data_IF_009831562735
#
_entry.id   IF_009831562735
#
_cell.length_a   1.000
_cell.length_b   1.000
_cell.length_c   1.000
_cell.angle_alpha   90.00
_cell.angle_beta   90.00
_cell.angle_gamma   90.00
#
_symmetry.space_group_name_H-M   'P 1'
#
loop_
_entity.id
_entity.type
_entity.pdbx_description
1 polymer ?
#
# COMPACT_ATOMS: atom_id res chain seq x y z
N UNK A 1 23.14 -10.22 -20.80
CA UNK A 1 22.59 -11.67 -20.58
C UNK A 1 21.66 -11.08 -19.39
N UNK A 2 20.64 -11.51 -19.44
CA UNK A 2 19.77 -11.46 -18.56
C UNK A 2 20.42 -13.08 -16.69
N UNK A 3 20.50 -12.32 -15.48
CA UNK A 3 21.28 -13.34 -14.69
C UNK A 3 19.93 -14.63 -14.55
N UNK A 4 20.40 -15.91 -15.20
CA UNK A 4 19.36 -16.78 -14.97
C UNK A 4 18.51 -16.62 -13.13
N UNK A 5 16.99 -16.73 -13.40
CA UNK A 5 16.12 -17.17 -12.00
C UNK A 5 16.42 -18.14 -11.46
N UNK A 6 17.52 -18.06 -10.18
CA UNK A 6 17.36 -19.37 -9.38
C UNK A 6 15.91 -20.02 -8.92
N UNK A 7 16.40 -21.02 -8.44
CA UNK A 7 15.04 -21.74 -7.76
C UNK A 7 14.37 -20.54 -6.72
N UNK A 8 15.07 -19.69 -5.73
CA UNK A 8 14.51 -18.91 -4.69
C UNK A 8 13.76 -17.73 -5.08
N UNK A 9 14.14 -17.50 -6.36
CA UNK A 9 13.41 -16.73 -7.08
C UNK A 9 12.05 -17.13 -7.45
N UNK A 10 11.60 -18.13 -8.14
CA UNK A 10 10.65 -18.86 -8.56
C UNK A 10 9.76 -18.95 -7.17
N UNK A 11 10.00 -19.43 -6.11
CA UNK A 11 9.59 -19.47 -5.07
C UNK A 11 8.98 -18.88 -3.96
N UNK A 12 9.67 -17.66 -3.99
CA UNK A 12 9.79 -15.90 -3.57
C UNK A 12 8.31 -15.85 -4.52
N UNK A 13 8.26 -15.64 -6.24
CA UNK A 13 7.54 -15.32 -6.54
C UNK A 13 5.52 -16.53 -6.24
N UNK A 14 6.05 -17.61 -5.71
CA UNK A 14 4.82 -18.65 -5.87
C UNK A 14 4.62 -17.93 -4.32
N UNK A 15 4.96 -17.87 -3.62
CA UNK A 15 4.84 -17.39 -2.44
C UNK A 15 4.03 -16.15 -2.50
N UNK A 16 4.56 -15.16 -3.40
CA UNK A 16 3.66 -13.69 -3.32
C UNK A 16 2.32 -14.05 -4.03
N UNK A 17 2.70 -14.45 -5.07
CA UNK A 17 1.20 -15.12 -5.71
C UNK A 17 0.08 -15.56 -4.77
N UNK A 18 0.32 -16.37 -4.04
CA UNK A 18 -0.93 -17.41 -2.85
C UNK A 18 -1.07 -16.13 -2.13
N UNK A 19 0.18 -15.02 -1.63
CA UNK A 19 -0.86 -14.21 -0.83
C UNK A 19 -1.18 -13.04 -1.16
N UNK A 20 -1.13 -12.58 -2.64
CA UNK A 20 -1.34 -11.60 -3.20
C UNK A 20 -0.72 -10.66 -2.73
N UNK A 21 -0.50 -9.76 -1.62
CA UNK A 21 -0.19 -8.89 -1.01
C UNK A 21 0.71 -9.05 0.22
N UNK A 22 1.90 -8.33 0.94
CA UNK A 22 3.15 -9.32 1.60
C UNK A 22 3.35 -7.68 2.29
N UNK A 23 3.69 -7.62 3.92
CA UNK A 23 4.38 -6.16 4.12
C UNK A 23 5.71 -6.27 3.89
N UNK A 24 6.47 -5.42 3.55
CA UNK A 24 7.83 -5.37 3.32
C UNK A 24 8.77 -6.05 4.31
N UNK A 25 8.81 -6.00 5.76
CA UNK A 25 9.40 -7.25 6.42
C UNK A 25 9.31 -8.52 6.37
N UNK A 26 7.62 -8.83 6.45
CA UNK A 26 7.62 -9.84 5.32
C UNK A 26 8.47 -11.15 3.98
N UNK A 27 8.07 -9.81 3.21
CA UNK A 27 8.93 -10.17 1.86
C UNK A 27 10.22 -10.29 1.89
N UNK A 28 10.93 -9.31 2.86
CA UNK A 28 12.20 -9.89 3.50
C UNK A 28 12.84 -11.31 4.48
N UNK A 29 11.79 -11.55 5.42
CA UNK A 29 11.71 -12.75 5.88
C UNK A 29 11.38 -14.16 4.41
N UNK A 30 10.72 -13.80 3.62
CA UNK A 30 10.30 -14.90 2.73
C UNK A 30 11.89 -14.68 1.95
N UNK A 31 12.08 -13.97 1.59
CA UNK A 31 13.28 -13.39 0.64
C UNK A 31 14.73 -14.69 1.11
N UNK A 32 14.85 -14.06 2.75
CA UNK A 32 15.68 -14.97 3.20
C UNK A 32 15.52 -16.49 3.17
N UNK A 33 14.35 -16.77 3.57
CA UNK A 33 13.87 -18.40 3.48
C UNK A 33 13.79 -18.99 2.38
N UNK A 34 13.74 -18.31 1.37
CA UNK A 34 14.20 -19.06 -0.30
C UNK A 34 15.60 -19.32 0.23
N UNK A 35 16.26 -18.04 0.12
CA UNK A 35 17.82 -18.37 -0.39
C UNK A 35 18.44 -19.17 0.54
N UNK A 36 17.79 -19.73 1.91
CA UNK A 36 18.60 -20.46 3.34
C UNK A 36 17.68 -22.01 2.47
N UNK A 37 16.98 -22.04 1.61
CA UNK A 37 15.92 -23.24 1.14
C UNK A 37 17.27 -23.87 -0.38
N UNK A 38 17.02 -22.66 -1.00
CA UNK A 38 17.81 -23.18 -2.32
C UNK A 38 19.28 -21.64 -2.62
N UNK A 39 20.24 -22.27 -1.93
CA UNK A 39 21.41 -21.58 -1.94
C UNK A 39 21.91 -21.35 -3.45
N UNK A 40 22.08 -20.07 -3.73
CA UNK A 40 22.54 -19.42 -4.59
C UNK A 40 24.03 -18.17 -4.98
N UNK A 41 24.59 -18.24 -5.97
CA UNK A 41 25.15 -17.49 -5.49
C UNK A 41 25.16 -15.92 -5.79
N UNK A 42 24.80 -15.42 -4.69
CA UNK A 42 23.86 -13.91 -4.34
C UNK A 42 23.09 -13.86 -3.50
N UNK A 43 23.06 -15.08 -2.63
CA UNK A 43 22.01 -15.16 -1.14
C UNK A 43 22.27 -13.55 -0.21
N UNK A 44 23.23 -12.69 -0.62
CA UNK A 44 23.24 -11.62 0.32
C UNK A 44 22.62 -10.35 -0.02
N UNK A 45 22.11 -10.21 -1.40
CA UNK A 45 21.54 -9.40 -2.11
C UNK A 45 20.27 -8.74 -0.83
N UNK A 46 20.52 -7.31 -1.23
CA UNK A 46 18.93 -6.66 -0.49
C UNK A 46 17.25 -6.86 -1.46
N UNK A 47 16.41 -6.93 -0.62
CA UNK A 47 15.44 -7.67 -1.40
C UNK A 47 14.73 -6.43 -2.50
N UNK A 48 15.70 -4.72 -2.58
CA UNK A 48 15.27 -4.19 -3.65
C UNK A 48 16.01 -4.58 -4.92
N UNK A 49 17.24 -5.00 -4.29
CA UNK A 49 18.30 -5.81 -6.24
C UNK A 49 17.28 -7.20 -6.61
N UNK A 50 16.85 -8.15 -5.26
CA UNK A 50 16.14 -9.14 -5.79
C UNK A 50 15.45 -9.30 -6.24
N UNK A 51 14.30 -7.95 -6.19
CA UNK A 51 13.14 -7.36 -6.91
C UNK A 51 13.72 -7.23 -8.34
N UNK A 52 14.27 -6.14 -8.40
CA UNK A 52 15.08 -5.70 -9.46
C UNK A 52 15.09 -6.43 -10.42
N UNK A 53 15.80 -7.81 -10.10
CA UNK A 53 16.49 -8.72 -11.08
C UNK A 53 15.24 -10.00 -11.60
N UNK A 54 14.18 -10.17 -10.40
CA UNK A 54 12.75 -10.63 -11.02
C UNK A 54 12.03 -9.64 -12.11
N UNK A 55 11.96 -8.32 -11.76
CA UNK A 55 11.09 -7.89 -12.44
C UNK A 55 11.52 -7.70 -14.16
N UNK A 56 12.98 -7.24 -14.29
CA UNK A 56 13.54 -7.54 -15.85
C UNK A 56 13.07 -8.79 -16.23
N UNK A 57 12.69 -10.23 -15.78
CA UNK A 57 12.39 -11.24 -16.07
C UNK A 57 10.64 -11.62 -16.13
N UNK A 58 10.00 -10.54 -15.56
CA UNK A 58 8.53 -10.44 -15.47
C UNK A 58 8.13 -9.25 -16.41
N UNK A 59 8.84 -8.12 -16.80
CA UNK A 59 8.67 -7.34 -18.33
C UNK A 59 7.83 -8.32 -19.29
N UNK A 60 8.63 -8.86 -20.07
CA UNK A 60 7.75 -9.92 -21.09
C UNK A 60 6.75 -10.20 -21.05
N UNK A 61 6.20 -9.94 -19.64
CA UNK A 61 4.70 -10.67 -19.40
C UNK A 61 4.14 -10.00 -18.65
N UNK A 62 4.36 -8.98 -19.17
CA UNK A 62 3.82 -7.45 -18.56
C UNK A 62 3.40 -7.53 -16.84
N UNK A 63 4.21 -7.89 -16.07
CA UNK A 63 3.51 -7.79 -15.15
C UNK A 63 5.27 -7.78 -13.82
N UNK A 64 4.66 -6.80 -13.04
CA UNK A 64 5.28 -6.54 -12.48
C UNK A 64 5.59 -6.68 -11.18
N UNK A 65 6.86 -6.87 -9.53
CA UNK A 65 6.42 -6.58 -8.25
C UNK A 65 6.50 -4.97 -7.90
N UNK A 66 5.96 -4.60 -7.49
CA UNK A 66 5.88 -3.16 -6.81
C UNK A 66 5.90 -3.24 -5.60
N UNK A 67 6.40 -1.80 -5.13
CA UNK A 67 6.37 -1.49 -3.35
C UNK A 67 4.90 -0.56 -3.53
N UNK A 68 4.51 -0.25 -2.32
CA UNK A 68 3.36 0.19 -2.31
C UNK A 68 2.80 1.20 -0.78
N UNK A 69 2.37 1.80 -0.42
CA UNK A 69 2.73 2.07 1.08
C UNK A 69 1.34 2.49 1.40
N UNK A 70 0.19 1.58 1.88
CA UNK A 70 -0.88 2.00 2.39
C UNK A 70 -1.09 3.27 2.89
N UNK A 71 -2.56 4.14 2.83
CA UNK A 71 -2.40 5.41 2.95
C UNK A 71 -3.18 5.82 4.36
N UNK A 72 -3.52 4.88 5.06
CA UNK A 72 -4.07 4.85 6.37
C UNK A 72 -2.79 5.18 7.81
N UNK A 73 -1.64 3.82 7.15
CA UNK A 73 -0.76 3.84 8.16
C UNK A 73 0.49 4.30 7.76
N UNK A 74 0.90 4.05 6.51
CA UNK A 74 2.08 4.54 6.08
C UNK A 74 2.97 2.90 5.96
N UNK A 75 2.22 1.95 6.47
CA UNK A 75 3.27 0.79 6.36
C UNK A 75 3.45 0.36 4.70
N UNK A 76 4.76 -0.04 4.17
CA UNK A 76 4.74 -0.75 2.87
C UNK A 76 4.60 -2.17 2.57
N UNK A 77 3.76 -1.92 1.50
CA UNK A 77 3.88 -3.58 1.03
C UNK A 77 4.03 -3.75 -0.34
N UNK A 78 4.62 -5.07 -0.49
CA UNK A 78 4.99 -5.77 -1.60
C UNK A 78 3.89 -6.91 -2.57
N UNK A 79 3.87 -6.38 -3.93
CA UNK A 79 2.53 -6.95 -4.44
C UNK A 79 3.14 -7.48 -6.11
N UNK A 80 2.83 -8.71 -6.37
CA UNK A 80 2.73 -8.50 -8.25
C UNK A 80 1.60 -7.81 -8.90
N UNK A 81 1.68 -7.28 -9.64
CA UNK A 81 1.02 -6.17 -10.23
C UNK A 81 1.09 -6.85 -11.73
N UNK A 82 -0.47 -6.29 -12.52
CA UNK A 82 -0.57 -6.63 -13.37
C UNK A 82 -0.43 -5.71 -14.75
N UNK A 83 0.78 -5.45 -15.34
CA UNK A 83 0.66 -4.22 -16.06
C UNK A 83 -0.59 -3.84 -17.60
N UNK A 84 -0.92 -5.23 -17.75
CA UNK A 84 -1.73 -5.44 -18.63
C UNK A 84 -3.02 -4.57 -18.63
N UNK A 85 -3.85 -3.85 -19.21
CA UNK A 85 -4.79 -3.04 -19.36
C UNK A 85 -6.19 -3.64 -19.00
N UNK A 86 -5.91 -4.88 -18.92
CA UNK A 86 -7.33 -5.84 -17.91
C UNK A 86 -7.69 -5.88 -16.50
N UNK A 87 -7.10 -4.85 -15.70
CA UNK A 87 -6.67 -5.30 -14.32
C UNK A 87 -7.90 -6.11 -13.50
N UNK A 88 -9.11 -5.55 -13.52
CA UNK A 88 -10.28 -6.34 -13.15
C UNK A 88 -10.23 -7.70 -13.24
N UNK A 89 -9.47 -8.38 -14.69
CA UNK A 89 -9.17 -10.06 -14.56
C UNK A 89 -8.76 -10.80 -13.68
N UNK A 90 -8.32 -10.17 -12.15
CA UNK A 90 -7.99 -10.96 -11.37
C UNK A 90 -9.03 -11.07 -10.42
N UNK A 91 -10.06 -9.96 -9.79
CA UNK A 91 -11.01 -10.08 -9.16
C UNK A 91 -12.30 -10.94 -10.32
N UNK A 92 -11.97 -10.76 -11.65
CA UNK A 92 -13.23 -11.49 -12.40
C UNK A 92 -13.01 -13.11 -12.05
N UNK A 93 -11.68 -13.76 -11.95
CA UNK A 93 -11.70 -15.11 -12.02
C UNK A 93 -12.08 -15.59 -10.65
N UNK A 94 -12.06 -14.62 -9.42
CA UNK A 94 -12.97 -14.85 -8.04
C UNK A 94 -14.14 -14.66 -7.93
N UNK A 95 -14.37 -13.21 -8.73
CA UNK A 95 -15.60 -12.78 -8.22
C UNK A 95 -17.06 -13.00 -9.61
N UNK A 96 -18.31 -13.26 -9.23
CA UNK A 96 -19.25 -13.19 -10.29
C UNK A 96 -19.35 -11.87 -10.85
N UNK A 97 -19.88 -11.91 -12.23
CA UNK A 97 -20.09 -10.12 -12.53
C UNK A 97 -20.70 -9.46 -11.76
N UNK A 98 -22.33 -9.53 -11.02
CA UNK A 98 -22.74 -8.85 -9.91
C UNK A 98 -22.06 -8.20 -8.98
N UNK A 99 -21.10 -9.13 -8.47
CA UNK A 99 -19.95 -9.04 -7.17
C UNK A 99 -19.21 -8.09 -7.82
N UNK A 100 -18.71 -7.98 -9.10
CA UNK A 100 -17.67 -7.13 -9.66
C UNK A 100 -18.46 -6.06 -9.67
N UNK A 101 -19.90 -5.66 -10.47
CA UNK A 101 -20.36 -4.35 -10.26
C UNK A 101 -20.25 -3.94 -9.31
N UNK A 102 -20.38 -4.32 -8.27
CA UNK A 102 -20.60 -3.99 -6.51
C UNK A 102 -19.48 -3.29 -6.62
N UNK A 103 -18.87 -4.37 -6.88
CA UNK A 103 -16.86 -3.81 -6.45
C UNK A 103 -17.06 -2.83 -6.94
N UNK A 104 -17.25 -2.73 -8.26
CA UNK A 104 -16.74 -1.00 -9.34
C UNK A 104 -18.01 0.06 -8.40
N UNK A 105 -19.46 -0.23 -8.50
CA UNK A 105 -19.97 1.09 -7.82
C UNK A 105 -19.28 1.36 -6.43
N UNK A 106 -18.59 0.37 -5.51
CA UNK A 106 -17.92 0.49 -4.26
C UNK A 106 -16.91 1.75 -4.52
N UNK A 107 -15.85 1.61 -5.36
CA UNK A 107 -15.24 1.99 -6.27
C UNK A 107 -15.09 3.70 -6.48
N UNK A 108 -16.61 3.84 -7.06
CA UNK A 108 -17.23 5.09 -7.70
C UNK A 108 -17.42 5.73 -6.21
N UNK A 109 -18.14 5.24 -5.02
CA UNK A 109 -18.34 6.11 -4.23
C UNK A 109 -16.63 6.50 -3.29
N UNK A 110 -16.16 6.09 -3.26
CA UNK A 110 -14.41 5.88 -2.96
C UNK A 110 -13.93 7.14 -3.27
N UNK A 111 -13.82 6.66 -4.75
CA UNK A 111 -13.21 8.29 -5.47
C UNK A 111 -13.60 9.20 -5.45
N UNK A 112 -15.06 8.97 -5.62
CA UNK A 112 -15.89 11.08 -5.71
C UNK A 112 -15.75 11.18 -3.95
N UNK A 113 -15.26 10.56 -3.02
CA UNK A 113 -15.72 11.34 -1.41
C UNK A 113 -14.40 11.98 -1.01
N UNK A 114 -14.67 12.84 -0.64
CA UNK A 114 -13.63 13.95 -0.32
C UNK A 114 -12.23 13.26 0.88
N UNK A 115 -12.98 12.23 1.67
CA UNK A 115 -11.98 11.46 3.11
C UNK A 115 -11.41 10.42 2.06
N UNK A 116 -11.71 9.67 0.65
CA UNK A 116 -11.65 8.42 -0.06
C UNK A 116 -12.17 6.85 1.13
N UNK A 117 -13.51 7.35 1.47
CA UNK A 117 -14.48 6.31 2.03
C UNK A 117 -15.47 6.66 1.74
N UNK A 118 -16.53 5.13 1.94
CA UNK A 118 -17.77 5.14 1.20
C UNK A 118 -18.48 4.28 2.45
N UNK A 119 -19.51 4.77 2.97
CA UNK A 119 -20.46 4.09 4.20
C UNK A 119 -21.03 3.04 3.72
N UNK A 120 -21.19 2.18 4.37
CA UNK A 120 -21.86 0.91 4.77
C UNK A 120 -23.76 0.96 3.91
N UNK A 121 -24.29 2.07 4.29
CA UNK A 121 -25.18 2.29 4.24
C UNK A 121 -25.17 3.02 2.44
N UNK A 122 -24.54 3.97 2.02
CA UNK A 122 -24.51 4.21 0.92
C UNK A 122 -24.42 3.40 0.04
N UNK A 123 -23.29 2.52 0.04
CA UNK A 123 -23.29 0.88 -0.37
C UNK A 123 -24.34 -0.10 -0.32
N UNK A 124 -24.88 0.10 0.70
CA UNK A 124 -26.26 -1.30 0.82
C UNK A 124 -27.19 -0.51 -0.32
N UNK A 125 -27.59 0.66 -0.22
CA UNK A 125 -28.29 1.65 -1.36
C UNK A 125 -28.18 1.29 -2.45
N UNK A 126 -27.36 0.59 -3.13
CA UNK A 126 -26.75 0.47 -4.35
C UNK A 126 -27.42 -1.12 -4.54
N UNK A 127 -27.43 -2.01 -3.86
CA UNK A 127 -28.00 -3.46 -4.41
C UNK A 127 -29.15 -3.33 -5.26
N UNK A 128 -30.60 -2.53 -5.04
CA UNK A 128 -31.16 -2.31 -6.30
C UNK A 128 -31.33 -2.22 -7.60
N UNK A 129 -29.94 -1.85 -7.55
CA UNK A 129 -29.08 -0.95 -9.07
C UNK A 129 -28.00 -1.44 -9.74
N UNK A 130 -27.76 -2.63 -9.10
CA UNK A 130 -26.85 -3.39 -9.30
C UNK A 130 -27.17 -4.32 -11.01
N UNK A 131 -26.49 -4.44 -11.87
CA UNK A 131 -26.56 -5.02 -13.05
C UNK A 131 -25.48 -6.06 -13.18
N UNK A 132 -26.08 -7.43 -13.79
CA UNK A 132 -26.32 -7.83 -15.00
C UNK A 132 -28.28 -8.27 -13.66
N UNK A 133 -27.76 -8.74 -12.25
CA UNK A 133 -28.46 -9.08 -11.34
C UNK A 133 -28.16 -8.43 -10.14
N UNK A 134 -29.55 -7.75 -8.92
CA UNK A 134 -29.79 -7.04 -8.06
C UNK A 134 -29.44 -8.17 -6.78
N UNK A 135 -28.87 -7.71 -5.95
CA UNK A 135 -28.85 -8.49 -4.82
C UNK A 135 -30.15 -7.96 -3.55
N UNK A 136 -29.72 -8.84 -2.61
CA UNK A 136 -30.30 -8.38 -1.06
C UNK A 136 -29.38 -7.74 -0.68
N UNK A 137 -29.69 -7.23 0.36
CA UNK A 137 -29.07 -6.24 1.38
C UNK A 137 -28.01 -7.51 2.07
N UNK A 138 -28.43 -8.37 2.39
CA UNK A 138 -27.58 -9.11 3.25
C UNK A 138 -26.85 -9.90 2.36
N UNK A 139 -26.65 -10.02 0.91
CA UNK A 139 -25.79 -10.72 0.15
C UNK A 139 -24.47 -9.28 -0.55
N UNK A 140 -25.26 -8.03 -0.06
CA UNK A 140 -24.09 -6.80 -0.04
C UNK A 140 -22.74 -7.07 0.46
N UNK A 141 -23.51 -6.94 1.37
CA UNK A 141 -22.64 -7.00 3.16
C UNK A 141 -21.77 -8.92 3.08
N UNK A 142 -22.34 -9.85 2.71
CA UNK A 142 -21.37 -10.82 2.57
C UNK A 142 -20.51 -10.92 1.92
N UNK A 143 -20.65 -9.95 0.22
CA UNK A 143 -19.55 -9.33 -0.51
C UNK A 143 -18.42 -8.74 -0.06
N UNK A 144 -19.32 -7.85 0.62
CA UNK A 144 -18.22 -6.66 1.39
C UNK A 144 -17.60 -7.35 2.39
N UNK A 145 -17.50 -8.58 3.14
CA UNK A 145 -16.82 -8.74 4.23
C UNK A 145 -15.77 -10.29 3.34
N UNK A 146 -16.14 -10.21 2.18
CA UNK A 146 -15.27 -11.25 1.29
C UNK A 146 -14.14 -10.49 0.85
N UNK A 147 -14.44 -9.04 0.45
CA UNK A 147 -13.71 -7.88 -0.40
C UNK A 147 -12.94 -7.31 0.55
N UNK A 148 -13.16 -7.35 1.59
CA UNK A 148 -11.93 -7.50 3.08
C UNK A 148 -11.06 -8.50 3.20
N UNK A 149 -11.55 -9.28 3.41
CA UNK A 149 -11.19 -10.85 3.90
C UNK A 149 -9.73 -11.38 2.44
N UNK A 150 -10.53 -10.72 1.32
CA UNK A 150 -9.26 -10.95 0.02
C UNK A 150 -8.44 -9.47 -0.02
N UNK A 151 -8.51 -8.85 0.77
CA UNK A 151 -7.52 -7.66 0.76
C UNK A 151 -8.11 -6.63 -0.24
N UNK A 152 -9.13 -6.70 -0.60
CA UNK A 152 -9.19 -5.56 -1.88
C UNK A 152 -9.95 -4.07 -1.52
N UNK A 153 -10.67 -4.51 0.11
CA UNK A 153 -11.08 -3.26 0.36
C UNK A 153 -10.49 -3.46 2.31
N UNK A 154 -11.20 -2.15 2.81
CA UNK A 154 -10.49 -2.25 4.56
C UNK A 154 -11.79 -2.26 5.09
N UNK A 155 -12.01 -2.38 5.77
CA UNK A 155 -13.06 -1.62 6.63
C UNK A 155 -12.99 -0.70 8.26
N UNK A 156 -13.18 0.10 8.17
CA UNK A 156 -13.23 0.58 9.48
C UNK A 156 -14.74 1.76 9.70
N UNK A 157 -15.10 1.13 11.04
CA UNK A 157 -16.08 1.94 11.69
C UNK A 157 -17.60 1.74 10.58
N UNK A 158 -17.21 0.89 9.69
CA UNK A 158 -18.63 0.92 8.87
C UNK A 158 -18.52 1.71 7.87
N UNK A 159 -17.30 2.06 7.30
CA UNK A 159 -16.59 2.70 5.73
C UNK A 159 -15.87 1.62 5.78
N UNK A 160 -16.28 1.88 4.02
CA UNK A 160 -14.80 1.10 3.52
C UNK A 160 -13.97 2.13 2.44
N UNK A 161 -12.98 1.67 2.77
CA UNK A 161 -11.75 1.80 1.51
C UNK A 161 -10.80 1.06 1.09
N UNK A 162 -9.94 1.34 -0.31
CA UNK A 162 -9.06 0.29 -0.97
C UNK A 162 -8.59 0.09 -0.21
N UNK A 163 -7.70 -1.13 -0.18
CA UNK A 163 -6.32 -1.92 0.56
C UNK A 163 -5.72 -1.47 -0.53
N UNK A 164 -3.77 -1.41 0.18
CA UNK A 164 -3.03 -1.23 -0.67
C UNK A 164 -2.84 -2.09 -2.05
N UNK A 165 -3.22 -3.49 -1.62
CA UNK A 165 -3.67 -4.23 -2.77
C UNK A 165 -4.24 -3.76 -3.70
N UNK A 166 -5.48 -3.51 -3.48
CA UNK A 166 -6.73 -2.58 -4.92
C UNK A 166 -5.78 -1.55 -5.61
N UNK A 167 -5.07 -0.41 -4.73
CA UNK A 167 -3.95 0.68 -5.44
C UNK A 167 -3.26 0.15 -6.10
N UNK A 168 -2.71 -0.75 -5.69
CA UNK A 168 -1.36 -0.94 -6.26
C UNK A 168 -2.12 -2.42 -7.91
N UNK A 169 -3.03 -2.96 -7.57
CA UNK A 169 -3.06 -3.79 -8.78
C UNK A 169 -3.96 -2.89 -9.82
N UNK A 170 -5.09 -1.78 -9.60
CA UNK A 170 -5.87 -1.64 -10.28
C UNK A 170 -5.40 -0.45 -10.38
N UNK A 171 -4.16 0.63 -10.13
CA UNK A 171 -3.44 2.14 -10.46
C UNK A 171 -3.76 2.29 -11.92
N UNK A 172 -3.58 1.85 -12.75
CA UNK A 172 -3.91 1.87 -14.09
C UNK A 172 -4.99 1.54 -15.03
N UNK A 173 -5.63 0.95 -14.13
CA UNK A 173 -7.49 0.89 -14.41
C UNK A 173 -8.09 2.05 -13.91
N UNK A 174 -7.58 2.72 -12.79
CA UNK A 174 -8.42 3.54 -11.88
C UNK A 174 -7.99 4.72 -12.66
N UNK A 175 -6.61 4.96 -13.32
CA UNK A 175 -6.34 6.54 -14.02
C UNK A 175 -7.00 6.19 -15.34
N UNK A 176 -7.18 5.33 -15.52
CA UNK A 176 -7.63 4.74 -17.28
C UNK A 176 -9.74 5.19 -17.11
N UNK A 177 -10.01 4.67 -16.36
CA UNK A 177 -11.56 4.33 -16.52
C UNK A 177 -12.13 5.76 -15.38
N UNK A 178 -11.99 6.30 -14.25
CA UNK A 178 -11.99 7.36 -13.69
C UNK A 178 -11.04 8.81 -13.36
N UNK A 179 -10.76 9.14 -15.00
CA UNK A 179 -9.74 10.65 -15.06
C UNK A 179 -10.28 11.97 -13.90
N UNK A 180 -11.46 11.75 -14.63
CA UNK A 180 -12.43 13.45 -13.63
C UNK A 180 -12.30 12.46 -11.88
N UNK A 181 -11.63 11.65 -11.78
CA UNK A 181 -12.16 11.49 -10.02
C UNK A 181 -11.23 10.79 -9.29
N UNK A 182 -9.76 10.03 -9.94
CA UNK A 182 -8.60 9.66 -10.23
C UNK A 182 -7.49 10.94 -9.83
N UNK A 183 -6.66 11.09 -8.22
CA UNK A 183 -5.60 12.09 -7.47
C UNK A 183 -4.43 11.38 -7.76
N UNK A 184 -3.84 11.86 -8.11
CA UNK A 184 -2.04 11.40 -8.74
C UNK A 184 -1.48 12.32 -7.29
N UNK A 185 -1.19 11.40 -6.36
CA UNK A 185 -0.33 12.29 -5.35
C UNK A 185 1.22 13.04 -5.90
N UNK A 186 1.34 14.41 -5.68
CA UNK A 186 2.50 14.87 -6.41
C UNK A 186 3.96 14.67 -5.78
N UNK A 187 4.01 14.00 -4.89
CA UNK A 187 5.25 13.77 -4.08
C UNK A 187 5.73 12.18 -4.82
N UNK A 188 5.00 11.28 -4.50
CA UNK A 188 5.10 9.67 -5.37
C UNK A 188 4.64 9.34 -6.66
N UNK A 189 3.65 10.35 -7.21
CA UNK A 189 3.38 10.05 -8.66
C UNK A 189 2.25 9.11 -8.59
N UNK A 190 2.16 7.69 -7.35
CA UNK A 190 0.97 7.06 -7.28
C UNK A 190 -0.27 7.82 -6.90
N UNK A 191 -1.29 6.71 -7.36
CA UNK A 191 -3.05 6.94 -7.54
C UNK A 191 -2.95 7.30 -5.58
N UNK A 192 -3.77 8.08 -5.21
CA UNK A 192 -4.30 8.53 -4.43
C UNK A 192 -5.48 8.87 -3.69
N UNK A 193 -6.05 7.92 -2.90
CA UNK A 193 -7.54 7.61 -2.27
C UNK A 193 -7.82 8.30 -1.58
N UNK A 194 -6.71 8.97 -0.34
CA UNK A 194 -6.99 9.62 0.65
C UNK A 194 -6.04 10.37 1.04
N UNK A 195 -6.52 11.87 0.91
CA UNK A 195 -5.40 13.21 0.33
C UNK A 195 -5.24 14.19 0.94
N UNK A 196 -4.63 14.75 0.88
CA UNK A 196 -4.90 16.43 1.42
C UNK A 196 -4.78 17.13 0.08
N UNK A 197 -6.03 18.23 0.07
CA UNK A 197 -5.25 18.68 -1.57
C UNK A 197 -4.96 20.48 -0.99
N UNK A 198 -4.23 20.83 -1.86
CA UNK A 198 -3.46 22.38 -1.83
C UNK A 198 -4.82 23.60 -1.66
N UNK A 199 -5.37 23.97 -1.16
CA UNK A 199 -6.12 25.21 -1.17
C UNK A 199 -5.96 26.13 -2.72
N UNK A 200 -4.51 26.60 -2.70
CA UNK A 200 -4.45 28.00 -3.64
C UNK A 200 -4.02 27.01 -4.89
N UNK A 201 -3.28 26.11 -5.31
CA UNK A 201 -3.04 25.08 -6.49
C UNK A 201 -3.26 23.79 -6.29
N UNK A 202 -4.56 22.96 -6.03
CA UNK A 202 -5.04 21.89 -5.86
C UNK A 202 -4.09 20.57 -5.75
N UNK A 203 -2.84 20.84 -5.82
CA UNK A 203 -1.96 19.63 -6.11
C UNK A 203 -2.37 18.39 -5.06
N UNK A 204 -2.44 17.20 -4.87
CA UNK A 204 -3.25 16.35 -3.86
C UNK A 204 -1.37 15.34 -3.31
N UNK A 205 -1.83 15.25 -2.13
CA UNK A 205 -0.83 14.79 -1.70
C UNK A 205 -1.52 13.94 -0.37
N UNK A 206 -0.52 12.39 -0.24
CA UNK A 206 -0.68 11.19 0.53
C UNK A 206 -0.79 12.19 1.98
N UNK A 207 -1.90 11.53 2.73
CA UNK A 207 -1.19 11.40 4.12
C UNK A 207 0.60 11.10 4.37
N UNK A 208 0.80 10.01 4.05
CA UNK A 208 1.97 9.91 4.47
C UNK A 208 3.14 10.30 3.61
N UNK A 209 2.58 10.72 2.65
CA UNK A 209 3.72 11.60 1.97
C UNK A 209 3.83 12.93 2.93
N UNK A 210 2.72 13.57 2.96
CA UNK A 210 3.12 15.38 3.99
C UNK A 210 3.47 14.98 5.04
N UNK A 211 3.63 13.55 6.04
CA UNK A 211 3.65 13.24 7.13
C UNK A 211 5.82 14.08 6.84
N UNK A 212 6.02 12.54 5.77
CA UNK A 212 7.29 12.50 5.63
C UNK A 212 8.33 14.03 5.13
N UNK A 213 7.17 14.95 4.31
CA UNK A 213 7.92 15.88 3.53
C UNK A 213 7.67 16.70 4.51
N UNK A 214 6.77 17.29 5.73
CA UNK A 214 6.83 18.53 6.18
C UNK A 214 7.83 17.77 7.90
N UNK A 215 7.73 16.72 8.14
CA UNK A 215 8.41 16.26 8.89
C UNK A 215 9.81 17.16 10.41
N UNK A 216 10.32 17.90 9.72
CA UNK A 216 11.23 18.55 9.45
C UNK A 216 11.02 20.49 9.72
N UNK A 217 9.74 20.65 8.90
CA UNK A 217 9.40 22.07 8.78
C UNK A 217 8.34 22.42 10.23
N UNK A 218 8.64 23.42 10.30
CA UNK A 218 8.04 24.15 11.47
C UNK A 218 6.84 24.75 10.80
N UNK A 219 6.86 25.40 9.29
CA UNK A 219 6.07 26.21 8.86
C UNK A 219 5.50 25.67 7.48
N UNK A 220 4.72 24.63 7.67
CA UNK A 220 4.43 23.73 6.24
C UNK A 220 3.93 23.98 5.10
N UNK A 221 4.32 24.45 4.00
CA UNK A 221 4.56 24.91 2.70
C UNK A 221 4.20 24.08 1.99
N UNK A 222 3.36 24.35 0.62
CA UNK A 222 2.77 23.19 -0.50
C UNK A 222 4.27 23.69 -1.19
N UNK A 223 4.68 21.91 -1.73
CA UNK A 223 5.84 21.72 -2.76
C UNK A 223 5.74 22.25 -3.68
N UNK A 224 4.55 22.71 -4.34
CA UNK A 224 4.36 23.48 -5.17
C UNK A 224 4.11 25.16 -5.51
N UNK A 225 3.34 25.74 -4.86
CA UNK A 225 3.32 26.98 -4.97
C UNK A 225 3.55 27.94 -4.12
N UNK A 226 4.46 26.93 -2.91
CA UNK A 226 4.89 27.33 -1.54
C UNK A 226 4.27 28.06 -0.62
N UNK A 227 2.79 28.33 -1.00
CA UNK A 227 2.14 28.65 0.37
C UNK A 227 1.62 28.31 1.31
N UNK A 228 1.28 28.43 2.38
CA UNK A 228 1.04 27.90 3.67
C UNK A 228 0.10 26.68 3.53
N UNK A 229 0.71 25.68 4.07
CA UNK A 229 -0.33 24.73 4.09
C UNK A 229 -1.25 24.34 5.17
N UNK A 230 -2.69 25.04 5.23
CA UNK A 230 -3.45 24.69 6.12
C UNK A 230 -3.81 23.85 6.99
N UNK A 231 -3.71 22.90 6.51
CA UNK A 231 -4.12 21.44 6.78
C UNK A 231 -3.39 20.92 8.04
N UNK A 232 -3.85 20.33 9.48
CA UNK A 232 -3.06 19.53 10.03
C UNK A 232 -2.32 18.15 9.81
N UNK A 233 -1.19 18.39 9.55
CA UNK A 233 -0.09 17.09 9.09
C UNK A 233 -0.58 15.72 9.55
N UNK A 234 -0.72 14.61 9.57
CA UNK A 234 -1.20 13.51 9.48
C UNK A 234 0.32 13.16 10.66
N UNK A 235 0.08 12.63 11.64
CA UNK A 235 1.03 12.19 12.57
C UNK A 235 1.64 10.38 12.30
N UNK A 236 1.83 10.16 11.12
CA UNK A 236 2.07 8.82 10.67
C UNK A 236 3.41 8.08 11.45
N UNK A 237 3.41 7.72 12.82
CA UNK A 237 4.42 6.96 12.76
C UNK A 237 5.28 6.11 12.20
N UNK A 238 6.17 6.65 11.19
CA UNK A 238 7.05 5.58 10.68
C UNK A 238 7.72 4.23 11.80
N UNK A 239 7.16 2.64 11.77
CA UNK A 239 7.27 1.98 12.45
C UNK A 239 9.59 1.44 12.56
N UNK A 240 10.07 2.72 11.96
CA UNK A 240 11.98 2.40 12.03
C UNK A 240 12.36 3.24 12.98
N UNK A 241 11.11 4.18 13.66
CA UNK A 241 11.98 4.65 14.92
C UNK A 241 12.35 3.71 16.21
N UNK A 242 12.71 2.91 16.42
CA UNK A 242 12.81 1.98 18.32
C UNK A 242 13.28 3.59 18.69
N UNK A 243 12.89 3.77 20.31
CA UNK A 243 12.80 4.62 21.11
C UNK A 243 14.42 4.67 21.38
N UNK A 244 15.37 5.96 20.86
CA UNK A 244 16.46 5.77 21.47
C UNK A 244 16.69 6.54 22.90
N UNK A 245 16.44 5.30 23.54
CA UNK A 245 16.68 5.90 25.38
C UNK A 245 16.84 4.88 26.20
N UNK A 246 18.13 4.28 25.90
CA UNK A 246 18.86 3.25 26.70
C UNK A 246 20.21 3.56 26.27
N UNK A 247 21.01 4.94 26.07
CA UNK A 247 22.26 5.45 26.17
C UNK A 247 22.55 6.41 26.98
N UNK A 248 21.89 6.23 28.66
CA UNK A 248 22.49 7.13 29.57
C UNK A 248 22.81 6.84 31.18
N UNK A 249 23.46 5.62 30.73
CA UNK A 249 23.60 4.77 32.76
C UNK A 249 25.07 4.34 32.68
N UNK A 250 26.22 4.53 31.25
CA UNK A 250 27.51 3.61 31.43
C UNK A 250 28.21 4.21 32.07
N UNK A 251 28.42 5.84 32.31
CA UNK A 251 29.89 6.41 32.37
C UNK A 251 29.70 7.45 33.78
N UNK A 252 29.10 6.77 34.86
CA UNK A 252 29.41 6.85 36.40
C UNK A 252 30.06 6.14 37.39
N UNK A 253 30.39 5.13 36.63
CA UNK A 253 30.37 3.84 37.84
C UNK A 253 32.43 3.62 37.19
N UNK A 254 33.05 3.71 37.14
CA UNK A 254 34.67 4.11 37.05
C UNK A 254 34.88 4.93 37.32
N UNK A 255 34.82 6.05 38.67
CA UNK A 255 35.75 6.87 38.97
C UNK A 255 35.43 7.36 40.56
N UNK A 256 35.09 6.37 41.33
CA UNK A 256 35.50 6.23 42.24
C UNK A 256 35.72 4.72 43.11
N UNK A 257 37.05 4.92 44.21
CA UNK A 257 37.29 3.59 44.43
C UNK A 257 38.75 2.95 44.45
N UNK A 258 39.78 3.94 44.22
CA UNK A 258 41.09 3.89 44.06
C UNK A 258 41.24 4.96 45.68
N UNK A 259 41.29 4.14 46.98
CA UNK A 259 41.67 4.42 48.19
C UNK A 259 41.48 3.62 49.23
N UNK A 260 41.49 2.83 50.29
CA UNK A 260 43.01 3.02 50.81
C UNK A 260 43.84 2.32 51.33
N UNK A 261 44.83 1.91 51.31
CA UNK A 261 45.99 0.33 52.50
C UNK A 261 45.67 0.57 53.41
N UNK A 262 45.08 -0.48 54.19
CA UNK A 262 45.91 -1.18 55.53
C UNK A 262 45.41 -2.55 55.44
#
# INVERSE_FOLDING_TARGET
MAAALSDAHRRFLQALLARGVVEAAEAERLRRLCCQRHPAPGGSEQLDDFVGALNEQLQPLSMEIRKGSAEDSGRTYVALVNLAETNITKMASDFSESELELFKKTLDLILLSGNGFASSTEILNLADQLKPKKMKKMEVEQVLQQLVQKKWLCEKEGEYTLHVRSILELEQYIFRHYPESARKCHICHSLSVQSQVCEDCGIVLHCSCLSKYFQTQPEPRCPHCKQFWPHRIPDLHSPSQLPSSARRESRKASRMGLRHQQ
#
